data_IF_281740836314
#
_entry.id   IF_281740836314
#
_cell.length_a   1.000
_cell.length_b   1.000
_cell.length_c   1.000
_cell.angle_alpha   90.00
_cell.angle_beta   90.00
_cell.angle_gamma   90.00
#
_symmetry.space_group_name_H-M   'P 1'
#
loop_
_entity.id
_entity.type
_entity.pdbx_description
1 polymer ?
#
# COMPACT_ATOMS: atom_id res chain seq x y z
N UNK A 1 -22.17 8.46 -2.53
CA UNK A 1 -22.10 7.07 -2.59
C UNK A 1 -21.26 6.57 -2.22
N UNK A 2 -20.68 5.64 -1.61
CA UNK A 2 -19.57 4.87 -1.11
C UNK A 2 -19.84 3.49 -2.17
N UNK A 3 -18.43 3.10 -2.63
CA UNK A 3 -18.34 1.72 -3.47
C UNK A 3 -17.64 1.14 -2.02
N UNK A 4 -18.82 -0.52 -2.56
CA UNK A 4 -18.55 -1.39 -1.80
C UNK A 4 -17.01 -1.77 -1.80
N UNK A 5 -16.27 -1.83 -2.89
CA UNK A 5 -14.95 -2.56 -3.11
C UNK A 5 -14.05 -1.07 -2.61
N UNK A 6 -14.12 -0.05 -2.94
CA UNK A 6 -13.49 1.32 -2.07
C UNK A 6 -13.61 0.75 -0.57
N UNK A 7 -15.01 0.74 -0.14
CA UNK A 7 -14.42 0.60 1.24
C UNK A 7 -13.66 -0.42 1.73
N UNK A 8 -14.37 -1.68 1.10
CA UNK A 8 -13.51 -2.90 1.56
C UNK A 8 -11.77 -2.68 1.14
N UNK A 9 -11.25 -1.70 0.49
CA UNK A 9 -9.70 -1.81 0.48
C UNK A 9 -9.72 -1.16 1.60
N UNK A 10 -9.87 -0.15 1.78
CA UNK A 10 -9.34 1.39 2.51
C UNK A 10 -9.70 0.73 4.09
N UNK A 11 -10.86 -0.76 4.20
CA UNK A 11 -10.76 -0.99 5.65
C UNK A 11 -9.55 -1.79 6.13
N UNK A 12 -9.06 -2.38 4.66
CA UNK A 12 -8.03 -3.32 4.73
C UNK A 12 -6.60 -2.76 4.98
N UNK A 13 -6.65 -1.46 4.05
CA UNK A 13 -5.34 -0.65 4.69
C UNK A 13 -5.35 0.14 5.87
N UNK A 14 -6.25 0.25 6.43
CA UNK A 14 -6.12 0.91 7.75
C UNK A 14 -6.10 -0.21 8.94
N UNK A 15 -6.41 -1.15 8.15
CA UNK A 15 -5.98 -2.68 9.08
C UNK A 15 -4.33 -2.69 9.50
N UNK A 16 -3.95 -2.84 8.01
CA UNK A 16 -2.85 -3.03 8.08
C UNK A 16 -1.78 -1.96 8.79
N UNK A 17 -2.33 -0.20 8.47
CA UNK A 17 -1.76 0.55 8.53
C UNK A 17 -1.50 0.20 10.66
N UNK A 18 -2.57 -0.07 10.99
CA UNK A 18 -2.62 -0.10 12.73
C UNK A 18 -1.64 -1.27 13.20
N UNK A 19 -1.61 -1.86 12.57
CA UNK A 19 -0.56 -3.25 12.81
C UNK A 19 0.60 -2.83 13.04
N UNK A 20 1.31 -2.09 11.35
CA UNK A 20 2.61 -1.49 11.33
C UNK A 20 2.70 -0.37 12.66
N UNK A 21 1.88 0.41 12.94
CA UNK A 21 2.14 1.78 14.31
C UNK A 21 2.80 0.77 15.40
N UNK A 22 3.22 -0.57 15.45
CA UNK A 22 3.93 -1.52 16.52
C UNK A 22 5.65 -1.00 16.16
N UNK A 23 5.52 -1.11 14.90
CA UNK A 23 7.12 -0.99 14.88
C UNK A 23 7.52 0.88 14.27
N UNK A 24 6.22 1.42 14.05
CA UNK A 24 6.48 3.20 13.23
C UNK A 24 4.86 3.11 13.36
N UNK A 25 5.36 4.01 14.50
CA UNK A 25 3.91 4.95 14.99
C UNK A 25 3.56 5.76 14.35
N UNK A 26 4.53 6.60 13.19
CA UNK A 26 3.81 7.17 12.42
C UNK A 26 3.55 7.01 10.92
N UNK A 27 3.58 5.80 10.81
CA UNK A 27 2.83 5.19 9.78
C UNK A 27 1.39 5.90 9.74
N UNK A 28 1.17 5.73 8.36
CA UNK A 28 -0.44 6.35 7.78
C UNK A 28 -0.48 6.08 6.44
N UNK A 29 -1.78 5.56 6.44
CA UNK A 29 -2.64 5.30 5.11
C UNK A 29 -2.55 6.63 4.25
N UNK A 30 -2.16 6.00 2.64
CA UNK A 30 -1.58 6.97 1.92
C UNK A 30 -2.82 7.24 0.86
N UNK A 31 -3.68 8.13 0.76
CA UNK A 31 -4.74 8.81 0.16
C UNK A 31 -3.91 8.89 -1.32
N UNK A 32 -4.51 8.31 -2.44
CA UNK A 32 -3.87 9.40 -3.71
C UNK A 32 -4.38 10.15 -4.09
N UNK A 33 -3.41 11.21 -4.29
CA UNK A 33 -3.82 12.33 -4.78
C UNK A 33 -2.97 12.14 -6.50
N UNK A 34 -3.79 12.79 -6.90
CA UNK A 34 -2.95 12.71 -8.85
C UNK A 34 -3.10 11.61 -9.27
N UNK A 35 -1.67 11.06 -10.24
CA UNK A 35 -1.48 10.39 -10.79
C UNK A 35 -0.27 10.08 -10.28
N UNK A 36 0.17 10.15 -9.39
CA UNK A 36 1.40 9.23 -9.02
C UNK A 36 1.41 8.85 -8.03
N UNK A 37 1.26 7.19 -8.54
CA UNK A 37 0.89 6.43 -7.05
C UNK A 37 2.90 5.69 -6.46
N UNK A 38 2.20 6.03 -5.01
CA UNK A 38 3.91 5.43 -4.36
C UNK A 38 3.09 4.52 -3.33
N UNK A 39 2.28 3.99 -3.66
CA UNK A 39 2.13 2.65 -2.53
C UNK A 39 0.69 3.07 -1.75
N UNK A 40 0.44 2.18 -0.76
CA UNK A 40 -0.89 2.34 0.28
C UNK A 40 -0.36 2.90 1.37
N UNK A 41 1.08 3.40 1.79
CA UNK A 41 1.26 3.60 3.59
C UNK A 41 2.52 4.27 3.42
N UNK A 42 2.35 5.52 4.27
CA UNK A 42 3.32 6.46 4.47
C UNK A 42 4.26 6.05 5.40
N UNK A 43 5.27 5.80 5.08
CA UNK A 43 6.62 5.45 6.43
C UNK A 43 7.47 6.48 6.59
N UNK A 44 8.16 6.39 7.84
CA UNK A 44 9.07 7.39 7.89
C UNK A 44 9.98 7.27 6.39
N UNK A 45 10.52 8.81 6.66
CA UNK A 45 11.62 8.92 4.89
C UNK A 45 12.86 8.01 5.34
N UNK A 46 13.13 7.50 6.33
CA UNK A 46 14.50 6.57 6.14
C UNK A 46 14.21 5.32 6.11
N UNK A 47 12.73 4.82 6.02
CA UNK A 47 12.29 3.63 5.76
C UNK A 47 12.28 3.12 4.20
N UNK A 48 13.48 2.60 4.12
CA UNK A 48 13.64 2.25 2.26
C UNK A 48 12.33 0.86 2.12
N UNK A 49 11.03 1.19 2.21
CA UNK A 49 9.86 0.28 1.62
C UNK A 49 9.12 0.86 1.14
N UNK A 50 8.32 0.15 0.49
CA UNK A 50 7.27 0.58 -0.52
C UNK A 50 5.80 -0.21 -0.04
N UNK A 51 4.90 -0.25 0.29
CA UNK A 51 3.98 -1.49 0.58
C UNK A 51 2.97 -0.93 -0.08
N UNK A 52 1.87 -1.77 -0.46
CA UNK A 52 1.36 -1.93 -1.85
C UNK A 52 -0.13 -3.25 -0.97
N UNK A 53 -1.05 -3.05 -0.90
CA UNK A 53 -1.88 -3.80 0.66
C UNK A 53 -3.20 -4.60 -0.94
N UNK A 54 -3.20 -5.96 -0.88
CA UNK A 54 -4.49 -6.14 -2.10
C UNK A 54 -5.24 -6.84 -1.23
N UNK A 55 -6.33 -6.69 -1.48
CA UNK A 55 -7.48 -7.46 -0.42
C UNK A 55 -8.01 -7.80 -2.23
N UNK A 56 -8.19 -8.63 -2.45
CA UNK A 56 -8.94 -9.56 -3.87
C UNK A 56 -9.28 -10.95 -3.81
N UNK A 57 -10.09 -11.42 -4.40
CA UNK A 57 -10.28 -12.76 -4.36
C UNK A 57 -9.10 -13.53 -5.18
N UNK A 58 -9.10 -12.64 -6.60
CA UNK A 58 -8.13 -13.35 -7.69
C UNK A 58 -6.60 -12.38 -7.38
N UNK A 59 -6.01 -13.56 -7.44
CA UNK A 59 -4.53 -13.17 -7.56
C UNK A 59 -3.90 -12.69 -8.95
N UNK A 60 -3.23 -11.56 -8.75
CA UNK A 60 -2.78 -11.58 -10.36
C UNK A 60 -1.12 -10.79 -9.99
N UNK A 61 -0.22 -12.13 -9.81
CA UNK A 61 0.92 -11.50 -9.33
C UNK A 61 1.93 -11.22 -10.47
N UNK A 62 1.83 -11.14 -11.43
CA UNK A 62 2.51 -10.65 -12.18
C UNK A 62 2.46 -8.91 -12.69
N UNK A 63 1.20 -8.81 -12.68
CA UNK A 63 0.80 -7.10 -12.73
C UNK A 63 1.13 -6.37 -11.24
N UNK A 64 0.72 -6.99 -10.21
CA UNK A 64 0.99 -6.41 -8.82
C UNK A 64 2.45 -6.37 -9.24
N UNK A 65 3.00 -7.02 -9.25
CA UNK A 65 5.00 -6.92 -9.32
C UNK A 65 5.23 -5.57 -9.85
N UNK A 66 4.53 -5.66 -11.22
CA UNK A 66 5.03 -4.55 -11.99
C UNK A 66 4.60 -3.37 -11.67
N UNK A 67 3.13 -2.73 -11.02
CA UNK A 67 2.98 -1.88 -10.60
C UNK A 67 3.62 -1.68 -9.24
N UNK A 68 4.28 -2.54 -8.37
CA UNK A 68 5.21 -2.43 -7.37
C UNK A 68 6.51 -1.99 -8.10
N UNK A 69 6.85 -2.11 -9.16
CA UNK A 69 7.85 -1.30 -9.57
C UNK A 69 7.86 0.18 -9.65
N UNK A 70 6.98 0.54 -10.18
CA UNK A 70 6.28 1.92 -10.69
C UNK A 70 6.04 2.21 -9.14
N UNK A 71 5.72 1.59 -8.49
CA UNK A 71 5.71 2.64 -7.04
C UNK A 71 6.65 3.06 -6.13
N UNK A 72 7.92 1.88 -6.36
CA UNK A 72 9.16 2.10 -5.77
C UNK A 72 9.74 3.01 -6.76
N UNK A 73 9.78 3.10 -7.96
CA UNK A 73 10.40 4.20 -8.55
C UNK A 73 10.06 5.58 -8.14
N UNK A 74 8.64 5.79 -7.95
CA UNK A 74 7.98 6.86 -7.45
C UNK A 74 8.11 7.49 -6.26
N UNK A 75 8.25 6.46 -5.57
CA UNK A 75 8.75 6.79 -3.94
C UNK A 75 9.98 6.74 -3.98
N UNK A 76 10.62 6.29 -4.44
CA UNK A 76 12.46 6.56 -4.50
C UNK A 76 12.61 5.53 -3.51
N UNK A 77 12.46 4.26 -3.87
CA UNK A 77 12.70 2.92 -2.68
C UNK A 77 13.25 1.73 -3.50
N UNK A 78 13.29 1.06 -3.08
CA UNK A 78 14.22 -0.35 -3.14
C UNK A 78 13.51 -1.19 -3.16
N UNK A 79 12.62 -1.52 -2.21
CA UNK A 79 11.97 -2.31 -1.82
C UNK A 79 10.57 -2.10 -1.77
N UNK A 80 10.19 -3.19 -1.94
CA UNK A 80 8.83 -3.43 -2.15
C UNK A 80 7.65 -4.69 -1.08
N UNK A 81 6.70 -4.52 -0.55
CA UNK A 81 6.26 -5.34 0.24
C UNK A 81 4.25 -5.47 -0.15
N UNK A 82 4.12 -6.63 -0.43
CA UNK A 82 2.71 -6.70 -1.16
C UNK A 82 2.61 -7.61 0.36
N UNK A 83 1.05 -7.27 0.57
CA UNK A 83 0.90 -8.00 1.83
C UNK A 83 -0.43 -8.10 1.44
N UNK A 84 -1.42 -8.98 0.92
CA UNK A 84 -1.89 -9.62 0.27
C UNK A 84 -2.80 -10.15 1.88
N UNK A 85 -3.84 -9.38 1.82
CA UNK A 85 -4.57 -9.80 2.58
C UNK A 85 -5.82 -10.78 2.20
N UNK A 86 -5.83 -11.25 3.29
CA UNK A 86 -6.89 -12.63 2.40
C UNK A 86 -7.99 -12.40 2.98
#
# INVERSE_FOLDING_TARGET
LSNPQRRKGTAAEAAVVAHLRNWWPEAERRALHGSTDKGDVILPRDIDLTIEIKNQRTYNFPAWFKQMQIEQANANTTRGLXXXXX
#
